data_IF_859670077362
#
_entry.id   IF_859670077362
#
_cell.length_a   1.000
_cell.length_b   1.000
_cell.length_c   1.000
_cell.angle_alpha   90.00
_cell.angle_beta   90.00
_cell.angle_gamma   90.00
#
_symmetry.space_group_name_H-M   'P 1'
#
loop_
_entity.id
_entity.type
_entity.pdbx_description
1 polymer ?
#
# COMPACT_ATOMS: atom_id res chain seq x y z
N UNK A 1 -2.96 20.36 -14.12
CA UNK A 1 -3.87 21.28 -13.78
C UNK A 1 -5.15 20.95 -14.65
N UNK A 2 -4.80 21.56 -15.53
CA UNK A 2 -5.94 21.45 -17.07
C UNK A 2 -6.67 19.96 -17.03
N UNK A 3 -5.97 18.91 -16.51
CA UNK A 3 -6.83 17.48 -16.75
C UNK A 3 -7.71 17.64 -15.52
N UNK A 4 -7.31 17.84 -14.39
CA UNK A 4 -8.24 18.39 -13.38
C UNK A 4 -8.99 19.05 -13.32
N UNK A 5 -9.14 20.04 -13.57
CA UNK A 5 -10.70 21.09 -13.83
C UNK A 5 -11.43 20.22 -15.10
N UNK A 6 -11.01 20.24 -15.82
CA UNK A 6 -11.91 19.45 -17.17
C UNK A 6 -12.68 17.91 -16.36
N UNK A 7 -12.43 17.54 -15.17
CA UNK A 7 -13.14 16.09 -14.76
C UNK A 7 -14.26 16.54 -14.78
N UNK A 8 -14.95 17.56 -14.30
CA UNK A 8 -16.25 17.88 -14.04
C UNK A 8 -17.09 18.71 -14.98
N UNK A 9 -16.46 18.43 -16.42
CA UNK A 9 -16.89 18.51 -17.87
C UNK A 9 -17.00 17.34 -18.14
N UNK A 10 -16.27 16.23 -18.17
CA UNK A 10 -16.10 15.17 -18.87
C UNK A 10 -16.53 13.94 -18.93
N UNK A 11 -17.40 13.25 -19.57
CA UNK A 11 -18.26 12.24 -19.45
C UNK A 11 -17.44 10.73 -18.95
N UNK A 12 -16.33 10.80 -19.52
CA UNK A 12 -15.81 9.41 -19.53
C UNK A 12 -14.28 9.65 -18.97
N UNK A 13 -13.62 9.47 -17.49
CA UNK A 13 -12.58 9.55 -17.25
C UNK A 13 -11.77 8.38 -17.08
N UNK A 14 -10.71 7.85 -17.30
CA UNK A 14 -9.78 6.66 -17.42
C UNK A 14 -8.36 7.09 -16.62
N UNK A 15 -7.99 6.41 -15.26
CA UNK A 15 -7.02 6.37 -14.13
C UNK A 15 -6.95 4.85 -13.22
N UNK A 16 -5.94 5.06 -12.92
CA UNK A 16 -5.42 4.31 -11.88
C UNK A 16 -6.01 3.42 -10.93
N UNK A 17 -6.29 2.12 -10.69
CA UNK A 17 -7.15 2.57 -9.25
C UNK A 17 -6.98 3.01 -8.36
N UNK A 18 -5.12 3.32 -7.85
CA UNK A 18 -4.88 3.71 -6.38
C UNK A 18 -5.50 5.25 -6.41
N UNK A 19 -5.72 5.68 -7.75
CA UNK A 19 -6.47 7.31 -7.88
C UNK A 19 -7.50 7.50 -7.03
N UNK A 20 -8.42 6.22 -6.72
CA UNK A 20 -9.91 5.84 -6.50
C UNK A 20 -9.83 4.95 -4.77
N UNK A 21 -8.53 4.27 -4.93
CA UNK A 21 -8.91 3.19 -3.44
C UNK A 21 -7.95 3.89 -2.76
N UNK A 22 -6.56 4.99 -3.03
CA UNK A 22 -6.25 5.35 -2.08
C UNK A 22 -6.72 6.87 -1.11
N UNK A 23 -6.85 6.64 -0.12
CA UNK A 23 -7.84 7.65 0.31
C UNK A 23 -7.27 8.66 0.17
N UNK A 24 -5.88 8.64 0.70
CA UNK A 24 -4.93 10.01 0.31
C UNK A 24 -5.78 10.56 -0.90
N UNK A 25 -5.70 10.34 -1.88
CA UNK A 25 -5.46 10.56 -3.64
C UNK A 25 -7.43 10.79 -3.65
N UNK A 26 -8.31 9.38 -3.61
CA UNK A 26 -9.15 9.75 -3.80
C UNK A 26 -10.14 11.05 -3.25
N UNK A 27 -10.20 11.36 -1.94
CA UNK A 27 -10.63 12.44 -2.02
C UNK A 27 -10.61 14.20 -3.03
N UNK A 28 -9.37 14.06 -3.14
CA UNK A 28 -9.13 14.76 -4.51
C UNK A 28 -10.18 14.66 -5.83
N UNK A 29 -10.01 13.62 -6.48
CA UNK A 29 -10.61 13.12 -6.93
C UNK A 29 -12.00 12.79 -6.91
N UNK A 30 -12.31 12.09 -5.99
CA UNK A 30 -13.85 11.74 -5.85
C UNK A 30 -14.72 13.03 -5.48
N UNK A 31 -13.99 14.00 -4.93
CA UNK A 31 -15.14 15.06 -4.81
C UNK A 31 -15.85 15.50 -5.89
N UNK A 32 -15.29 15.73 -6.86
CA UNK A 32 -15.78 16.30 -8.27
C UNK A 32 -16.68 15.02 -8.46
N UNK A 33 -16.73 13.84 -8.36
CA UNK A 33 -17.50 12.88 -8.81
C UNK A 33 -18.97 12.86 -8.28
N UNK A 34 -19.77 12.86 -8.82
CA UNK A 34 -21.28 12.72 -8.77
C UNK A 34 -22.11 11.34 -8.23
N UNK A 35 -22.92 10.56 -7.25
CA UNK A 35 -23.17 9.61 -6.94
C UNK A 35 -23.53 8.52 -8.32
N UNK A 36 -24.28 9.41 -8.95
CA UNK A 36 -24.84 8.78 -9.96
C UNK A 36 -23.95 8.00 -10.88
N UNK A 37 -22.40 8.41 -10.87
CA UNK A 37 -21.55 7.85 -12.16
C UNK A 37 -21.50 6.35 -11.88
N UNK A 38 -21.19 5.40 -12.88
CA UNK A 38 -20.89 4.31 -13.07
C UNK A 38 -18.74 4.02 -13.10
N UNK A 39 -19.01 3.47 -12.46
CA UNK A 39 -17.65 3.16 -11.90
C UNK A 39 -17.24 1.59 -12.25
N UNK A 40 -16.33 1.45 -13.24
CA UNK A 40 -15.59 0.50 -14.39
C UNK A 40 -14.17 -0.31 -13.35
N UNK A 41 -13.99 -1.32 -12.30
CA UNK A 41 -12.97 -1.63 -12.50
C UNK A 41 -12.48 -2.64 -14.12
N UNK A 42 -11.26 -1.94 -14.41
CA UNK A 42 -10.77 -3.12 -15.73
C UNK A 42 -9.95 -4.13 -14.89
N UNK A 43 -9.52 -5.17 -15.63
CA UNK A 43 -8.37 -6.05 -14.56
C UNK A 43 -7.88 -5.62 -13.05
N UNK A 44 -9.27 -6.25 -12.62
CA UNK A 44 -9.67 -5.86 -10.97
C UNK A 44 -9.02 -7.09 -10.15
N UNK A 45 -8.58 -8.04 -10.69
CA UNK A 45 -7.73 -9.27 -10.08
C UNK A 45 -6.81 -9.22 -9.05
N UNK A 46 -6.09 -7.96 -8.68
CA UNK A 46 -5.53 -7.72 -8.02
C UNK A 46 -5.80 -6.72 -6.66
N UNK A 47 -7.16 -6.41 -6.81
CA UNK A 47 -8.01 -5.38 -6.23
C UNK A 47 -7.79 -5.28 -4.68
N UNK A 48 -7.95 -6.04 -4.55
CA UNK A 48 -7.52 -7.11 -3.18
C UNK A 48 -5.83 -6.10 -2.04
N UNK A 49 -5.40 -6.53 -3.11
CA UNK A 49 -3.49 -6.25 -2.53
C UNK A 49 -3.35 -5.07 -2.63
N UNK A 50 -4.22 -4.13 -3.45
CA UNK A 50 -4.32 -2.95 -3.94
C UNK A 50 -4.67 -2.33 -2.66
N UNK A 51 -5.65 -2.58 -2.23
CA UNK A 51 -6.65 -2.22 -0.70
C UNK A 51 -5.74 -2.57 0.08
N UNK A 52 -5.06 -3.39 0.64
CA UNK A 52 -4.38 -4.08 1.48
C UNK A 52 -2.93 -3.01 1.61
N UNK A 53 -2.25 -2.82 0.12
CA UNK A 53 -1.04 -1.96 0.69
C UNK A 53 -1.53 -0.19 0.59
N UNK A 54 -2.65 0.16 0.21
CA UNK A 54 -3.43 2.00 0.55
C UNK A 54 -3.28 1.98 1.53
N UNK A 55 -4.19 1.08 2.65
CA UNK A 55 -3.77 1.10 4.16
C UNK A 55 -3.13 1.05 5.10
N UNK A 56 -1.38 0.16 4.28
CA UNK A 56 -0.86 -0.68 5.21
C UNK A 56 0.89 0.61 4.98
N UNK A 57 1.01 0.44 6.45
CA UNK A 57 2.04 1.79 6.62
C UNK A 57 3.17 1.11 7.24
N UNK A 58 4.31 1.59 6.27
CA UNK A 58 5.86 1.22 6.97
C UNK A 58 6.97 1.67 7.36
N UNK A 59 6.79 1.68 8.71
CA UNK A 59 8.08 2.64 9.35
C UNK A 59 9.54 1.64 9.45
N UNK A 60 10.22 2.32 8.91
CA UNK A 60 11.78 1.67 9.29
C UNK A 60 12.70 2.65 10.39
N UNK A 61 13.75 2.83 10.93
CA UNK A 61 14.44 3.16 12.04
C UNK A 61 15.00 4.82 11.13
N UNK A 62 15.09 4.44 9.97
CA UNK A 62 15.43 5.22 9.01
C UNK A 62 14.68 6.57 9.06
N UNK A 63 13.03 6.49 8.57
CA UNK A 63 11.97 7.13 9.11
C UNK A 63 12.04 7.84 9.78
N UNK A 64 12.05 6.90 11.62
CA UNK A 64 11.77 7.25 12.59
C UNK A 64 12.77 8.56 13.25
N UNK A 65 13.98 8.79 12.42
CA UNK A 65 15.41 8.88 12.52
C UNK A 65 14.84 10.58 11.88
N UNK A 66 14.50 11.02 10.42
CA UNK A 66 14.00 11.84 10.07
C UNK A 66 12.81 12.44 10.35
N UNK A 67 11.49 11.60 11.30
CA UNK A 67 10.73 12.12 11.78
C UNK A 67 10.92 13.43 12.78
N UNK A 68 12.16 12.66 13.94
CA UNK A 68 12.37 13.26 14.98
C UNK A 68 13.07 14.71 14.51
N UNK A 69 13.83 14.94 13.76
CA UNK A 69 14.70 15.65 13.10
C UNK A 69 13.67 17.17 12.38
N UNK A 70 12.43 16.47 11.84
CA UNK A 70 11.27 17.23 11.23
C UNK A 70 10.34 17.90 12.07
N UNK A 71 10.16 17.10 13.35
CA UNK A 71 9.51 17.57 14.75
C UNK A 71 10.47 18.54 15.61
N UNK A 72 11.82 18.50 15.24
CA UNK A 72 12.59 19.57 16.11
C UNK A 72 12.25 21.01 14.90
N UNK A 73 12.64 20.71 13.86
CA UNK A 73 12.45 21.89 12.75
C UNK A 73 11.13 22.59 13.10
N UNK A 74 10.18 21.22 13.18
CA UNK A 74 8.54 22.39 13.64
C UNK A 74 8.68 22.96 14.91
N UNK A 75 9.33 22.13 16.07
CA UNK A 75 9.26 23.15 17.42
C UNK A 75 9.94 24.03 17.19
N UNK A 76 11.23 24.68 16.35
CA UNK A 76 11.71 25.97 16.01
C UNK A 76 11.16 26.54 15.63
N UNK A 77 10.33 26.52 14.14
CA UNK A 77 9.70 27.09 13.54
C UNK A 77 7.95 27.74 14.30
N UNK A 78 7.80 27.04 15.22
CA UNK A 78 6.77 27.32 16.22
C UNK A 78 7.35 28.53 17.18
N UNK A 79 8.56 28.18 17.74
CA UNK A 79 8.97 29.22 18.62
C UNK A 79 9.28 30.38 18.16
N UNK A 80 9.90 30.67 16.66
CA UNK A 80 9.97 31.90 15.92
C UNK A 80 8.60 32.60 15.39
N UNK A 81 7.73 31.74 15.37
CA UNK A 81 5.75 31.96 14.74
C UNK A 81 5.87 32.85 16.19
N UNK A 82 6.01 31.94 17.13
CA UNK A 82 5.55 32.48 18.41
C UNK A 82 6.24 33.95 19.36
N UNK A 83 7.28 34.51 18.36
CA UNK A 83 8.21 35.34 18.58
C UNK A 83 7.61 36.25 18.09
N UNK A 84 7.81 36.40 16.60
CA UNK A 84 7.01 36.85 15.48
C UNK A 84 5.32 37.61 15.37
N UNK A 85 4.34 36.59 15.03
CA UNK A 85 3.12 36.66 15.60
C UNK A 85 2.27 35.36 16.57
N UNK A 86 1.88 35.73 17.50
CA UNK A 86 1.27 34.83 18.57
C UNK A 86 -0.08 34.99 18.18
N UNK A 87 -0.71 35.99 17.61
CA UNK A 87 -1.84 36.29 17.00
C UNK A 87 -2.23 34.97 16.45
N UNK A 88 -1.63 34.24 15.09
CA UNK A 88 -2.27 33.45 14.26
C UNK A 88 -1.88 31.97 14.67
N UNK A 89 -1.38 31.95 16.15
CA UNK A 89 -1.50 30.54 16.98
C UNK A 89 -3.09 30.70 17.63
N UNK A 90 -3.14 31.82 18.63
CA UNK A 90 -4.48 31.87 19.29
C UNK A 90 -5.39 31.85 18.33
N UNK A 91 -5.75 32.03 16.72
CA UNK A 91 -6.60 32.07 15.82
C UNK A 91 -6.85 30.66 15.55
N UNK A 92 -5.71 30.01 15.62
CA UNK A 92 -5.74 28.39 15.48
C UNK A 92 -6.59 27.34 16.03
N UNK A 93 -5.83 27.98 17.58
CA UNK A 93 -6.57 27.68 18.64
C UNK A 93 -8.39 28.02 18.69
N UNK A 94 -8.55 29.47 18.66
CA UNK A 94 -10.28 29.27 18.57
C UNK A 94 -10.22 28.65 17.30
N UNK A 95 -9.92 28.44 15.93
CA UNK A 95 -10.92 27.66 14.82
C UNK A 95 -10.57 26.48 15.45
N UNK A 96 -10.22 25.69 16.16
CA UNK A 96 -9.45 24.52 17.06
C UNK A 96 -11.08 24.25 17.49
N UNK A 97 -11.35 25.38 18.71
CA UNK A 97 -12.01 25.36 19.89
C UNK A 97 -14.00 25.46 19.58
N UNK A 98 -13.60 26.43 18.83
CA UNK A 98 -15.18 26.60 17.64
C UNK A 98 -15.96 25.27 17.07
N UNK A 99 -14.72 24.66 17.32
CA UNK A 99 -15.30 23.67 16.60
C UNK A 99 -15.15 23.20 14.82
N UNK A 100 -15.27 22.15 14.56
CA UNK A 100 -15.34 22.06 12.84
C UNK A 100 -16.70 22.04 12.19
N UNK A 101 -17.63 23.29 13.01
CA UNK A 101 -18.38 23.41 12.32
C UNK A 101 -18.67 24.21 11.13
N UNK A 102 -17.25 24.85 10.55
CA UNK A 102 -16.84 25.70 9.58
C UNK A 102 -16.29 24.96 8.67
N UNK A 103 -16.02 23.59 8.96
CA UNK A 103 -15.60 22.57 7.61
C UNK A 103 -16.62 21.97 6.73
N UNK A 104 -17.78 22.29 7.40
CA UNK A 104 -19.03 22.24 6.46
C UNK A 104 -19.36 23.72 5.55
N UNK A 105 -18.92 24.89 5.65
CA UNK A 105 -18.53 25.68 5.00
C UNK A 105 -17.40 26.37 4.20
N UNK A 106 -16.38 25.66 5.18
CA UNK A 106 -15.15 25.53 4.44
C UNK A 106 -15.00 24.71 2.50
N UNK A 107 -15.89 23.43 2.77
CA UNK A 107 -16.27 22.63 1.73
C UNK A 107 -16.19 23.57 0.36
N UNK A 108 -16.43 24.71 0.27
CA UNK A 108 -16.76 25.70 -0.85
C UNK A 108 -15.38 26.44 -1.08
N UNK A 109 -14.70 26.49 -0.97
CA UNK A 109 -13.39 27.38 -1.28
C UNK A 109 -11.73 27.19 -1.07
N UNK A 110 -11.64 26.69 -2.55
CA UNK A 110 -10.09 26.80 -3.04
C UNK A 110 -9.02 26.04 -1.93
N UNK A 111 -8.45 24.87 -3.18
CA UNK A 111 -6.92 24.42 -3.00
C UNK A 111 -6.59 24.07 -1.56
N UNK A 112 -5.99 22.68 -1.68
CA UNK A 112 -5.05 22.25 -1.17
C UNK A 112 -5.58 21.80 0.44
N UNK A 113 -6.48 20.79 0.47
CA UNK A 113 -6.90 20.08 1.61
C UNK A 113 -6.34 18.32 1.25
N UNK A 114 -4.99 18.35 1.82
CA UNK A 114 -5.02 16.71 2.55
C UNK A 114 -5.82 16.08 3.64
N UNK A 115 -6.76 15.50 2.76
CA UNK A 115 -7.73 15.11 4.28
C UNK A 115 -7.06 14.03 5.02
N UNK A 116 -7.63 13.71 5.81
CA UNK A 116 -6.87 12.60 6.73
C UNK A 116 -7.83 11.02 5.83
N UNK A 117 -7.24 10.47 6.04
CA UNK A 117 -7.27 9.83 4.76
C UNK A 117 -8.43 8.33 5.19
N UNK A 118 -8.38 7.98 6.26
CA UNK A 118 -9.10 6.67 6.80
C UNK A 118 -10.09 6.85 7.93
N UNK A 119 -10.67 8.05 8.02
CA UNK A 119 -11.66 8.46 9.13
C UNK A 119 -13.23 7.86 8.54
N UNK A 120 -13.90 6.94 9.11
CA UNK A 120 -15.50 6.60 8.61
C UNK A 120 -15.70 7.82 9.11
N UNK A 121 -16.50 8.53 8.64
CA UNK A 121 -17.57 9.84 8.29
C UNK A 121 -18.29 10.10 9.50
N UNK A 122 -18.90 9.05 10.59
CA UNK A 122 -19.35 8.79 11.62
C UNK A 122 -18.09 9.65 12.75
N UNK A 123 -16.88 9.92 12.34
CA UNK A 123 -15.44 9.81 12.97
C UNK A 123 -15.92 11.35 13.18
N UNK A 124 -15.82 11.91 12.15
CA UNK A 124 -15.52 13.54 11.53
C UNK A 124 -16.52 14.81 12.18
N UNK A 125 -17.60 14.50 13.02
CA UNK A 125 -18.17 14.93 13.54
C UNK A 125 -17.49 15.39 15.38
N UNK A 126 -16.72 14.88 15.78
CA UNK A 126 -15.85 14.92 16.79
C UNK A 126 -15.12 15.99 17.32
N UNK A 127 -14.99 16.74 17.98
CA UNK A 127 -14.34 17.99 18.58
C UNK A 127 -12.68 17.58 18.40
N UNK A 128 -11.93 18.24 18.34
CA UNK A 128 -9.94 17.60 17.92
C UNK A 128 -10.22 17.87 20.22
N UNK A 129 -9.30 16.64 20.70
CA UNK A 129 -9.15 16.70 22.25
C UNK A 129 -8.25 18.13 22.82
N UNK A 130 -8.59 18.75 24.03
CA UNK A 130 -8.11 19.67 24.35
C UNK A 130 -6.59 19.38 24.50
N UNK A 131 -6.46 18.19 24.57
CA UNK A 131 -4.51 17.80 24.77
C UNK A 131 -3.61 18.20 23.78
N UNK A 132 -4.15 18.10 22.76
CA UNK A 132 -3.69 18.79 21.47
C UNK A 132 -3.72 19.89 20.64
N UNK A 133 -4.92 20.67 20.96
CA UNK A 133 -5.14 22.05 21.01
C UNK A 133 -3.31 22.65 20.74
N UNK A 134 -2.87 22.76 21.96
CA UNK A 134 -1.69 24.04 21.81
C UNK A 134 -0.49 23.53 21.08
N UNK A 135 -0.16 23.74 19.38
CA UNK A 135 1.38 23.18 18.14
C UNK A 135 2.21 22.67 20.13
N UNK A 136 2.54 23.57 20.73
CA UNK A 136 3.82 22.67 21.86
C UNK A 136 3.45 21.54 22.35
N UNK A 137 2.66 21.23 22.86
CA UNK A 137 1.47 20.29 23.29
C UNK A 137 1.77 19.07 22.23
N UNK A 138 0.88 19.26 21.15
CA UNK A 138 1.34 18.55 19.89
C UNK A 138 2.57 17.81 19.76
N UNK A 139 3.46 18.96 19.28
CA UNK A 139 4.77 18.34 19.13
C UNK A 139 5.60 17.75 20.24
N UNK A 140 5.22 18.06 21.47
CA UNK A 140 5.90 17.35 22.75
C UNK A 140 5.52 15.37 22.83
N UNK A 141 4.35 16.01 22.36
CA UNK A 141 3.44 14.40 22.30
C UNK A 141 3.94 13.89 20.82
N UNK A 142 4.08 14.14 19.91
CA UNK A 142 4.46 13.80 18.90
C UNK A 142 6.27 13.18 18.83
N UNK A 143 6.52 13.77 19.91
CA UNK A 143 8.62 13.47 20.45
C UNK A 143 8.16 12.63 21.54
N UNK A 144 7.68 12.19 22.13
CA UNK A 144 7.34 11.04 23.01
C UNK A 144 6.36 9.56 22.41
N UNK A 145 5.82 9.97 21.72
CA UNK A 145 5.26 8.76 20.53
C UNK A 145 6.34 8.22 19.90
N UNK A 146 6.55 8.92 19.50
CA UNK A 146 7.95 8.51 18.56
C UNK A 146 8.81 7.55 19.52
N UNK A 147 9.41 8.44 20.41
CA UNK A 147 10.02 7.47 21.60
C UNK A 147 10.01 6.48 21.86
N UNK A 148 8.70 6.12 21.98
CA UNK A 148 7.85 5.10 22.06
C UNK A 148 8.11 4.04 21.21
N UNK A 149 7.79 4.21 19.53
CA UNK A 149 8.13 3.56 18.49
C UNK A 149 9.26 2.91 18.13
N UNK A 150 10.44 4.21 18.82
CA UNK A 150 11.92 3.75 18.38
C UNK A 150 12.24 2.57 20.22
N UNK A 151 11.96 2.77 20.98
CA UNK A 151 11.93 1.41 22.01
C UNK A 151 11.12 0.53 21.46
N UNK A 152 9.95 -0.08 20.89
CA UNK A 152 9.41 -1.00 20.61
C UNK A 152 10.31 -1.30 18.98
N UNK A 153 11.00 -0.75 18.17
CA UNK A 153 11.53 -1.67 17.29
C UNK A 153 12.70 -2.14 17.80
N UNK A 154 13.50 -1.56 18.82
CA UNK A 154 14.37 -2.43 19.27
C UNK A 154 14.15 -3.92 19.89
N UNK A 155 12.93 -4.21 19.67
CA UNK A 155 12.88 -5.95 20.22
C UNK A 155 13.91 -6.72 19.06
N UNK A 156 14.05 -7.69 19.53
CA UNK A 156 15.03 -8.93 18.92
C UNK A 156 14.12 -10.08 18.48
N UNK A 157 13.05 -10.16 19.04
CA UNK A 157 11.93 -11.27 17.68
C UNK A 157 11.26 -10.48 17.35
N UNK A 158 10.54 -11.37 16.51
CA UNK A 158 9.65 -10.83 15.49
C UNK A 158 8.26 -10.76 16.39
N UNK A 159 7.67 -9.55 16.74
CA UNK A 159 6.20 -9.42 17.60
C UNK A 159 4.94 -8.90 16.74
N UNK A 160 4.21 -9.66 16.57
CA UNK A 160 2.78 -9.68 16.33
C UNK A 160 1.73 -8.87 17.32
N UNK A 161 0.99 -8.16 17.43
CA UNK A 161 0.51 -7.31 18.23
C UNK A 161 -0.90 -6.85 17.55
N UNK A 162 -1.95 -6.97 18.02
CA UNK A 162 -3.43 -6.14 17.30
C UNK A 162 -3.18 -4.54 17.91
N UNK A 163 -4.09 -3.52 17.02
CA UNK A 163 -3.69 -2.36 17.23
C UNK A 163 -4.69 -2.13 18.55
N UNK A 164 -5.70 -2.71 19.27
CA UNK A 164 -6.09 -2.37 20.53
C UNK A 164 -5.42 -2.60 21.93
N UNK A 165 -4.42 -3.77 21.63
CA UNK A 165 -2.98 -4.26 22.66
C UNK A 165 -2.40 -3.15 22.56
N UNK A 166 -1.59 -2.66 21.25
CA UNK A 166 -0.82 -1.49 21.04
C UNK A 166 -1.36 -0.26 21.96
N UNK A 167 -2.76 0.12 21.41
CA UNK A 167 -2.90 1.48 21.95
C UNK A 167 -2.66 1.62 23.68
N UNK A 168 -4.07 0.30 24.47
CA UNK A 168 -3.82 -0.33 25.52
C UNK A 168 -2.08 -0.11 26.63
N UNK A 169 -1.37 -0.54 25.62
CA UNK A 169 0.01 -0.27 26.20
C UNK A 169 0.97 0.81 25.96
N UNK A 170 0.51 1.66 24.75
CA UNK A 170 0.75 3.19 25.01
C UNK A 170 0.26 3.98 26.12
N UNK A 171 -0.93 3.73 25.97
CA UNK A 171 -1.57 4.37 27.58
C UNK A 171 -0.82 4.18 28.55
N UNK A 172 -0.52 2.99 28.68
CA UNK A 172 0.27 2.78 30.02
C UNK A 172 1.45 3.80 30.09
N UNK A 173 2.37 3.43 28.91
CA UNK A 173 3.48 4.11 28.92
C UNK A 173 3.79 5.91 28.68
N UNK A 174 2.76 6.22 27.79
CA UNK A 174 2.61 7.84 26.95
C UNK A 174 1.91 8.49 27.91
N UNK A 175 0.65 8.06 28.57
CA UNK A 175 -0.73 8.25 29.32
C UNK A 175 -1.56 9.74 28.07
N UNK A 176 -1.69 8.70 26.71
CA UNK A 176 -2.71 9.52 26.08
C UNK A 176 -3.61 8.24 25.58
N UNK A 177 -4.97 9.10 25.45
CA UNK A 177 -5.68 8.18 24.56
C UNK A 177 -6.35 7.71 23.32
N UNK A 178 -6.26 6.98 22.94
CA UNK A 178 -6.77 7.02 21.36
C UNK A 178 -7.68 7.81 20.53
N UNK A 179 -8.34 8.15 21.07
CA UNK A 179 -9.11 9.69 20.85
C UNK A 179 -8.03 10.58 20.39
N UNK A 180 -6.92 10.73 21.20
CA UNK A 180 -5.60 11.58 20.60
C UNK A 180 -5.38 11.40 19.47
N UNK A 181 -5.01 10.04 19.19
CA UNK A 181 -3.83 9.28 18.04
C UNK A 181 -4.73 9.73 16.75
N UNK A 182 -6.39 9.23 17.00
CA UNK A 182 -7.59 10.06 15.96
C UNK A 182 -7.38 11.12 14.82
N UNK A 183 -6.97 11.78 15.94
CA UNK A 183 -6.76 13.63 15.33
C UNK A 183 -5.49 13.85 14.93
N UNK A 184 -4.34 13.27 15.01
CA UNK A 184 -3.40 13.44 14.73
C UNK A 184 -2.33 13.85 13.47
N UNK A 185 -3.27 13.36 12.17
CA UNK A 185 -2.99 14.03 11.30
C UNK A 185 -3.47 15.35 11.14
N UNK A 186 -4.91 15.16 11.15
CA UNK A 186 -5.48 16.49 10.70
C UNK A 186 -4.49 17.57 12.18
N UNK A 187 -4.17 16.91 12.90
CA UNK A 187 -3.67 18.43 13.48
C UNK A 187 -2.43 18.77 12.65
N UNK A 188 -1.53 17.76 12.39
CA UNK A 188 -0.45 18.24 11.97
C UNK A 188 -0.18 18.94 10.61
N UNK A 189 -1.38 18.39 9.19
CA UNK A 189 -1.78 18.85 8.58
C UNK A 189 -2.24 20.87 8.82
N UNK A 190 -3.15 21.17 9.45
CA UNK A 190 -3.51 21.87 10.37
C UNK A 190 -2.25 23.31 10.68
N UNK A 191 -1.28 22.00 11.79
CA UNK A 191 0.06 23.01 11.82
C UNK A 191 0.87 23.21 10.74
N UNK A 192 0.83 22.21 9.68
CA UNK A 192 1.95 22.93 8.52
C UNK A 192 1.35 23.90 7.68
N UNK A 193 0.41 24.03 7.88
CA UNK A 193 -0.74 25.44 7.03
C UNK A 193 -0.58 26.37 7.43
N UNK A 194 -0.83 26.47 8.99
CA UNK A 194 -0.59 27.43 9.91
C UNK A 194 1.21 27.98 9.77
N UNK A 195 1.99 27.23 10.04
CA UNK A 195 3.45 27.49 9.83
C UNK A 195 3.59 27.87 8.38
N UNK A 196 3.16 27.79 7.03
CA UNK A 196 3.11 28.00 5.64
C UNK A 196 4.51 27.57 5.08
N UNK A 197 4.63 26.43 5.31
CA UNK A 197 5.68 25.06 5.11
C UNK A 197 5.31 24.95 3.47
N UNK A 198 6.18 25.14 2.54
CA UNK A 198 6.47 25.21 1.57
C UNK A 198 6.75 23.92 0.72
N UNK A 199 7.89 23.36 1.53
CA UNK A 199 8.55 22.30 1.67
C UNK A 199 7.67 20.77 2.22
N UNK A 200 6.92 20.07 1.43
CA UNK A 200 6.06 19.74 1.89
C UNK A 200 6.34 17.91 1.97
N UNK A 201 7.72 17.74 1.21
CA UNK A 201 8.46 16.46 0.56
C UNK A 201 9.35 16.20 2.33
N UNK A 202 9.68 17.51 2.18
CA UNK A 202 11.04 17.27 3.86
C UNK A 202 10.57 17.02 5.39
N UNK A 203 8.90 16.93 4.87
CA UNK A 203 8.15 16.58 6.27
C UNK A 203 7.59 15.03 6.08
N UNK A 204 7.56 14.10 4.76
CA UNK A 204 6.84 12.94 4.13
C UNK A 204 7.26 11.94 5.59
N UNK A 205 8.44 11.92 6.30
CA UNK A 205 8.32 11.51 7.50
C UNK A 205 7.43 10.95 8.74
N UNK A 206 7.28 12.75 9.13
CA UNK A 206 6.41 12.84 10.21
C UNK A 206 5.19 12.48 9.50
N UNK A 207 4.40 12.94 8.78
CA UNK A 207 3.49 12.47 7.97
C UNK A 207 3.26 10.87 7.88
N UNK A 208 4.02 10.31 7.77
CA UNK A 208 4.13 8.67 7.76
C UNK A 208 3.72 8.21 9.34
N UNK A 209 4.12 8.68 10.39
CA UNK A 209 4.08 8.43 10.98
C UNK A 209 2.76 9.21 12.20
N UNK A 210 2.21 10.04 11.31
CA UNK A 210 0.84 10.67 11.91
C UNK A 210 -0.26 9.85 11.15
N UNK A 211 -0.28 9.35 10.10
CA UNK A 211 -0.85 8.29 9.40
C UNK A 211 -0.71 7.35 9.92
N UNK A 212 0.38 6.73 10.77
CA UNK A 212 0.33 5.14 11.14
C UNK A 212 -0.41 5.33 12.94
N UNK A 213 -0.41 7.16 13.78
CA UNK A 213 -1.09 6.72 14.44
C UNK A 213 -2.48 7.05 14.26
N UNK A 214 -3.01 7.69 13.41
CA UNK A 214 -4.05 7.86 12.97
C UNK A 214 -4.92 6.39 12.70
N UNK A 215 -4.38 5.98 12.22
CA UNK A 215 -5.03 4.23 11.28
C UNK A 215 -4.70 3.63 12.83
N UNK A 216 -3.93 3.17 13.97
CA UNK A 216 -3.90 2.61 14.94
C UNK A 216 -4.77 3.05 15.85
N UNK A 217 -5.21 4.66 15.73
CA UNK A 217 -6.41 4.88 16.56
C UNK A 217 -7.81 4.94 15.86
N UNK A 218 -8.20 4.70 15.05
CA UNK A 218 -9.08 4.27 14.01
C UNK A 218 -9.63 2.87 14.06
N UNK A 219 -8.65 2.20 13.57
CA UNK A 219 -8.92 1.01 12.85
C UNK A 219 -8.80 -0.40 14.19
N UNK A 220 -9.97 -0.74 14.98
CA UNK A 220 -9.71 -1.79 16.08
C UNK A 220 -9.35 -3.09 15.33
N UNK A 221 -10.18 -3.41 14.09
CA UNK A 221 -10.24 -5.01 13.58
C UNK A 221 -9.75 -4.62 12.05
N UNK A 222 -9.45 -5.87 11.73
CA UNK A 222 -8.57 -5.77 10.06
C UNK A 222 -7.46 -5.36 10.40
N UNK A 223 -6.87 -5.18 10.86
CA UNK A 223 -5.09 -4.79 10.99
C UNK A 223 -4.52 -5.38 12.13
N UNK A 224 -2.59 -5.83 11.43
CA UNK A 224 -2.27 -6.66 12.71
C UNK A 224 -0.53 -5.29 12.51
N UNK A 225 0.11 -5.32 14.05
CA UNK A 225 1.01 -4.72 13.89
C UNK A 225 2.43 -5.45 13.86
N UNK A 226 3.06 -6.00 13.50
CA UNK A 226 4.16 -6.41 12.73
C UNK A 226 5.61 -6.02 13.17
N UNK A 227 6.29 -6.19 13.94
CA UNK A 227 7.65 -6.20 14.02
C UNK A 227 8.55 -6.80 13.92
N UNK A 228 9.19 -6.64 12.86
CA UNK A 228 10.27 -7.66 12.13
C UNK A 228 11.67 -6.78 12.08
N UNK A 229 12.76 -7.80 13.64
CA UNK A 229 14.03 -7.30 13.62
C UNK A 229 14.67 -7.42 12.71
N UNK A 230 15.02 -8.14 11.83
CA UNK A 230 15.87 -8.60 10.47
C UNK A 230 14.99 -8.91 9.30
N UNK A 231 15.26 -8.54 8.02
CA UNK A 231 14.97 -9.00 6.97
C UNK A 231 15.16 -10.30 6.54
N UNK A 232 14.56 -11.05 6.20
CA UNK A 232 14.35 -12.72 6.29
C UNK A 232 15.15 -13.12 4.98
N UNK A 233 15.84 -12.29 4.40
CA UNK A 233 17.20 -12.21 3.30
C UNK A 233 18.14 -11.74 3.95
N UNK A 234 18.33 -11.05 4.96
CA UNK A 234 20.14 -11.20 5.48
C UNK A 234 19.79 -10.87 7.14
N UNK A 235 19.93 -12.28 7.88
CA UNK A 235 19.42 -12.55 8.99
C UNK A 235 20.50 -12.14 9.79
N UNK A 236 21.64 -11.73 9.54
CA UNK A 236 22.84 -11.22 10.29
C UNK A 236 22.58 -9.27 10.69
N UNK A 237 22.12 -9.05 9.51
CA UNK A 237 21.65 -7.25 9.51
C UNK A 237 20.82 -6.96 10.04
N UNK A 238 20.59 -6.48 11.51
CA UNK A 238 19.72 -5.52 11.96
C UNK A 238 18.82 -4.31 10.73
N UNK A 239 18.02 -4.70 10.36
CA UNK A 239 16.90 -3.67 9.24
C UNK A 239 15.60 -3.68 9.97
N UNK A 240 15.17 -3.51 11.35
CA UNK A 240 14.22 -3.38 12.13
C UNK A 240 12.94 -2.62 11.58
N UNK A 241 11.67 -2.83 10.81
CA UNK A 241 10.85 -2.68 9.84
C UNK A 241 9.36 -2.92 11.15
N UNK A 242 9.02 -2.03 11.16
CA UNK A 242 7.60 -1.55 11.71
C UNK A 242 6.69 -1.77 11.14
N UNK A 243 5.74 -2.86 10.50
CA UNK A 243 4.26 -2.64 9.68
C UNK A 243 3.56 -2.87 10.28
N UNK A 244 2.32 -1.88 10.00
CA UNK A 244 1.17 -2.02 10.05
C UNK A 244 0.18 -2.58 8.98
N UNK A 245 -0.12 -3.77 8.89
CA UNK A 245 -0.43 -4.13 7.55
C UNK A 245 -2.07 -4.40 7.84
N UNK A 246 -2.38 -3.53 6.69
CA UNK A 246 -4.02 -3.85 6.89
C UNK A 246 -4.64 -5.61 6.24
N UNK A 247 -5.28 -6.42 6.49
CA UNK A 247 -5.76 -7.85 6.37
C UNK A 247 -7.46 -7.39 5.76
N UNK A 248 -7.94 -6.64 6.08
CA UNK A 248 -9.14 -6.82 5.48
C UNK A 248 -9.06 -5.03 4.24
N UNK A 249 -9.09 -6.02 2.93
CA UNK A 249 -9.43 -4.67 1.93
C UNK A 249 -10.84 -4.70 1.84
N UNK A 250 -11.70 -4.95 2.76
CA UNK A 250 -13.31 -4.41 2.67
C UNK A 250 -12.94 -3.17 3.01
N UNK A 251 -12.40 -2.53 3.87
CA UNK A 251 -12.44 -1.23 4.34
C UNK A 251 -11.78 -0.07 3.50
N UNK A 252 -11.07 -0.38 2.49
CA UNK A 252 -10.84 0.66 1.60
C UNK A 252 -11.47 0.43 0.43
N UNK A 253 -12.91 -0.49 -0.13
CA UNK A 253 -13.50 -0.09 -0.45
C UNK A 253 -14.93 -0.13 -0.55
N UNK A 254 -15.48 0.02 1.17
CA UNK A 254 -16.66 0.20 1.26
C UNK A 254 -17.02 1.71 1.36
N UNK A 255 -16.04 2.36 1.33
CA UNK A 255 -16.83 4.01 0.61
C UNK A 255 -16.84 4.46 -0.67
N UNK A 256 -16.27 3.28 -1.68
CA UNK A 256 -16.71 3.46 -3.34
C UNK A 256 -17.77 2.67 -3.34
N UNK A 257 -18.25 1.46 -2.41
CA UNK A 257 -19.50 1.06 -2.66
C UNK A 257 -20.88 1.38 -1.99
N UNK A 258 -20.08 2.57 -1.30
CA UNK A 258 -21.62 3.36 -0.59
C UNK A 258 -21.41 4.89 -1.45
N UNK A 259 -21.02 5.68 -2.10
CA UNK A 259 -20.95 6.94 -2.57
C UNK A 259 -21.46 6.22 -3.83
N UNK A 260 -21.20 5.33 -4.95
CA UNK A 260 -21.46 5.33 -5.98
C UNK A 260 -22.71 3.89 -6.26
N UNK A 261 -23.36 4.62 -7.14
CA UNK A 261 -24.74 3.65 -7.48
C UNK A 261 -24.45 2.21 -8.17
N UNK A 262 -23.29 2.13 -9.00
CA UNK A 262 -23.06 1.09 -9.97
C UNK A 262 -21.55 1.15 -10.17
N UNK A 263 -21.29 -0.41 -9.44
CA UNK A 263 -19.87 -0.60 -9.70
C UNK A 263 -19.51 -2.09 -10.18
N UNK A 264 -18.79 -1.99 -11.16
CA UNK A 264 -18.81 -2.86 -12.42
C UNK A 264 -17.18 -3.42 -11.90
N UNK A 265 -17.06 -4.98 -11.92
CA UNK A 265 -16.01 -4.98 -11.61
C UNK A 265 -15.41 -6.08 -12.67
N UNK A 266 -15.02 -6.40 -13.57
CA UNK A 266 -14.25 -6.92 -15.05
C UNK A 266 -12.59 -6.96 -15.11
N UNK A 267 -12.74 -8.68 -15.09
CA UNK A 267 -11.44 -9.48 -15.59
C UNK A 267 -11.35 -10.45 -16.05
N UNK A 268 -10.39 -10.97 -16.83
CA UNK A 268 -10.18 -11.94 -17.76
C UNK A 268 -9.69 -13.09 -16.94
N UNK A 269 -9.29 -13.25 -15.58
CA UNK A 269 -8.78 -13.61 -15.29
C UNK A 269 -9.03 -14.08 -13.57
N UNK A 270 -10.30 -13.28 -13.34
CA UNK A 270 -11.06 -13.80 -12.12
C UNK A 270 -12.03 -15.28 -11.90
N UNK A 271 -10.98 -15.95 -11.65
CA UNK A 271 -11.31 -17.61 -10.63
C UNK A 271 -10.93 -18.17 -9.75
N UNK A 272 -11.40 -18.63 -8.59
CA UNK A 272 -13.34 -18.84 -8.73
C UNK A 272 -14.06 -16.86 -8.66
N UNK A 273 -14.81 -16.58 -9.18
CA UNK A 273 -15.33 -15.61 -9.12
C UNK A 273 -16.30 -15.05 -7.59
N UNK A 274 -16.49 -16.58 -7.18
CA UNK A 274 -17.31 -16.37 -5.85
C UNK A 274 -16.44 -16.12 -4.52
N UNK A 275 -15.38 -15.71 -4.89
CA UNK A 275 -14.37 -15.22 -3.99
C UNK A 275 -14.19 -13.96 -3.65
N UNK A 276 -14.55 -13.27 -4.32
CA UNK A 276 -14.42 -11.35 -4.51
C UNK A 276 -15.40 -11.06 -3.71
N UNK A 277 -16.79 -11.55 -3.76
CA UNK A 277 -17.50 -10.55 -2.40
C UNK A 277 -17.77 -11.18 -1.05
N UNK A 278 -17.06 -12.62 -1.09
CA UNK A 278 -16.30 -12.46 0.34
C UNK A 278 -15.43 -11.74 0.57
N UNK A 279 -13.92 -12.11 -0.14
CA UNK A 279 -13.01 -11.17 0.53
C UNK A 279 -13.09 -9.25 0.87
N UNK A 280 -14.09 -8.66 -0.41
CA UNK A 280 -14.40 -7.38 -0.25
C UNK A 280 -15.62 -6.91 0.30
N UNK A 281 -16.47 -8.04 1.08
CA UNK A 281 -17.47 -8.10 1.48
C UNK A 281 -18.66 -7.20 0.88
N UNK A 282 -18.99 -7.46 -0.27
CA UNK A 282 -19.96 -6.68 -0.61
C UNK A 282 -20.81 -8.14 -1.30
N UNK A 283 -22.66 -7.86 -1.96
CA UNK A 283 -23.01 -8.28 -2.36
C UNK A 283 -23.49 -8.02 -3.80
N UNK A 284 -22.97 -8.82 -4.96
CA UNK A 284 -23.28 -8.11 -5.97
C UNK A 284 -24.46 -8.93 -6.81
N UNK A 285 -25.20 -8.09 -7.63
CA UNK A 285 -26.52 -8.05 -8.15
C UNK A 285 -26.73 -9.25 -9.53
N UNK A 286 -25.39 -9.78 -10.38
CA UNK A 286 -24.92 -10.13 -11.41
C UNK A 286 -23.63 -10.62 -11.07
N UNK A 287 -23.36 -11.93 -11.00
CA UNK A 287 -22.06 -12.91 -11.42
C UNK A 287 -22.44 -13.52 -12.29
N UNK A 288 -21.66 -13.37 -13.59
CA UNK A 288 -21.31 -14.23 -14.87
C UNK A 288 -20.26 -13.92 -15.15
N UNK A 289 -19.91 -15.28 -15.56
CA UNK A 289 -18.48 -16.20 -15.96
C UNK A 289 -19.19 -16.29 -17.64
N UNK A 290 -18.19 -15.33 -18.48
CA UNK A 290 -18.72 -15.57 -19.81
C UNK A 290 -17.59 -16.87 -20.33
N UNK A 291 -17.95 -17.47 -21.02
CA UNK A 291 -16.86 -18.50 -21.52
C UNK A 291 -16.78 -18.19 -22.84
N UNK A 292 -15.14 -18.25 -22.99
CA UNK A 292 -14.66 -18.05 -24.72
C UNK A 292 -15.51 -18.92 -25.54
N UNK A 293 -16.36 -18.51 -26.65
CA UNK A 293 -17.00 -19.17 -27.90
C UNK A 293 -15.90 -18.55 -29.07
N UNK A 294 -15.03 -19.64 -28.92
CA UNK A 294 -13.93 -19.82 -30.49
C UNK A 294 -14.23 -20.82 -31.44
N UNK A 295 -14.59 -20.70 -32.39
CA UNK A 295 -14.75 -21.44 -33.43
C UNK A 295 -13.99 -22.46 -33.65
N UNK A 296 -12.83 -22.21 -32.94
CA UNK A 296 -11.55 -23.30 -33.25
C UNK A 296 -10.73 -23.23 -31.73
N UNK A 297 -10.39 -24.19 -31.51
CA UNK A 297 -9.61 -24.57 -29.92
C UNK A 297 -7.94 -23.80 -30.40
N UNK A 298 -7.95 -22.88 -30.32
CA UNK A 298 -7.09 -21.56 -30.27
C UNK A 298 -5.65 -21.61 -29.27
N UNK A 299 -6.46 -22.26 -27.99
CA UNK A 299 -5.55 -22.92 -26.94
C UNK A 299 -5.48 -24.19 -26.21
N UNK A 300 -4.35 -25.20 -25.87
CA UNK A 300 -3.98 -25.74 -25.74
C UNK A 300 -3.38 -25.82 -24.57
N UNK A 301 -4.10 -25.74 -23.29
CA UNK A 301 -2.76 -25.95 -21.65
C UNK A 301 -2.85 -27.11 -21.66
N UNK A 302 -1.70 -27.33 -21.24
CA UNK A 302 -1.19 -29.02 -21.05
C UNK A 302 -0.20 -28.65 -19.74
N UNK A 303 -0.56 -29.85 -18.72
CA UNK A 303 0.33 -30.18 -17.19
C UNK A 303 1.12 -30.81 -17.51
N UNK A 304 2.63 -30.58 -17.52
CA UNK A 304 3.31 -31.21 -17.41
C UNK A 304 4.06 -32.24 -15.88
N UNK A 305 3.48 -33.50 -15.78
CA UNK A 305 3.64 -33.99 -14.18
C UNK A 305 5.31 -35.08 -14.16
N UNK A 306 5.63 -34.87 -15.55
CA UNK A 306 7.10 -36.09 -15.06
C UNK A 306 7.45 -36.01 -16.19
N UNK A 307 8.88 -35.76 -15.81
CA UNK A 307 10.23 -35.88 -16.96
C UNK A 307 10.47 -37.13 -17.79
N UNK A 308 11.58 -37.19 -18.76
CA UNK A 308 11.75 -38.22 -19.56
C UNK A 308 12.18 -39.70 -18.38
N UNK A 309 12.56 -39.33 -17.29
CA UNK A 309 13.09 -40.24 -16.51
C UNK A 309 11.78 -40.76 -15.34
N UNK A 310 10.85 -40.35 -16.05
CA UNK A 310 9.69 -40.83 -14.56
C UNK A 310 9.49 -40.01 -13.14
N UNK A 311 10.91 -39.39 -12.98
CA UNK A 311 10.48 -38.18 -11.83
C UNK A 311 9.82 -37.02 -12.09
N UNK A 312 9.17 -36.98 -10.85
CA UNK A 312 7.96 -35.84 -10.64
C UNK A 312 8.45 -34.57 -10.98
N UNK A 313 8.27 -33.50 -11.96
CA UNK A 313 8.63 -31.86 -12.37
C UNK A 313 7.64 -31.43 -11.15
N UNK A 314 8.25 -31.10 -9.96
CA UNK A 314 7.74 -30.11 -9.25
C UNK A 314 8.99 -29.10 -8.49
N UNK A 315 8.52 -27.96 -8.02
CA UNK A 315 9.20 -26.60 -7.74
C UNK A 315 8.97 -26.77 -6.43
N UNK A 316 8.36 -27.94 -5.51
CA UNK A 316 8.21 -27.57 -3.75
C UNK A 316 9.49 -27.85 -3.72
N UNK A 317 9.58 -26.53 -1.88
CA UNK A 317 10.87 -26.60 -1.43
C UNK A 317 11.66 -27.32 -0.90
N UNK A 318 11.56 -28.80 -0.86
CA UNK A 318 12.53 -29.84 -0.42
C UNK A 318 13.56 -30.01 -2.31
N UNK A 319 12.72 -30.10 -3.31
CA UNK A 319 12.76 -31.35 -4.10
C UNK A 319 13.21 -30.04 -5.37
N UNK A 320 13.30 -28.24 -5.23
CA UNK A 320 13.72 -27.66 -5.99
C UNK A 320 15.39 -27.78 -6.19
N UNK A 321 16.02 -28.08 -5.33
CA UNK A 321 17.13 -27.90 -4.99
C UNK A 321 17.80 -29.38 -6.24
N UNK A 322 16.92 -30.08 -6.37
CA UNK A 322 17.18 -31.54 -7.13
C UNK A 322 17.87 -32.09 -8.50
N UNK A 323 19.18 -31.92 -8.36
CA UNK A 323 19.71 -31.55 -9.87
C UNK A 323 19.21 -32.77 -11.07
N UNK A 324 18.31 -33.49 -10.70
CA UNK A 324 17.21 -33.98 -11.84
C UNK A 324 16.22 -33.29 -12.15
N UNK A 325 15.43 -32.65 -11.22
CA UNK A 325 14.29 -32.13 -11.62
C UNK A 325 15.15 -30.64 -12.36
N UNK A 326 15.90 -29.75 -12.03
CA UNK A 326 16.65 -28.69 -12.80
C UNK A 326 16.89 -29.20 -14.26
N UNK A 327 17.38 -30.32 -14.17
CA UNK A 327 17.94 -31.33 -15.80
C UNK A 327 16.88 -31.71 -16.60
N UNK A 328 15.35 -32.27 -16.06
CA UNK A 328 13.96 -31.95 -16.51
C UNK A 328 13.32 -31.00 -17.17
N UNK A 329 13.38 -29.28 -16.82
CA UNK A 329 13.16 -28.83 -16.79
C UNK A 329 14.05 -27.49 -18.12
N UNK A 330 15.49 -28.17 -17.63
CA UNK A 330 16.11 -27.60 -19.10
C UNK A 330 16.12 -28.40 -20.43
N UNK A 331 15.76 -29.97 -19.99
CA UNK A 331 15.17 -30.60 -21.22
C UNK A 331 14.07 -30.24 -21.91
N UNK A 332 12.90 -29.70 -21.05
CA UNK A 332 11.81 -29.66 -21.78
C UNK A 332 11.80 -28.42 -22.35
N UNK A 333 12.57 -27.40 -21.74
CA UNK A 333 13.19 -25.94 -22.41
C UNK A 333 13.39 -26.20 -24.15
N UNK A 334 14.12 -26.85 -24.13
CA UNK A 334 15.10 -27.31 -25.51
C UNK A 334 14.24 -28.10 -26.09
N UNK A 335 13.29 -28.93 -25.59
CA UNK A 335 12.55 -29.55 -26.52
C UNK A 335 11.64 -28.64 -26.87
N UNK A 336 10.80 -27.86 -26.19
CA UNK A 336 9.68 -27.01 -26.70
C UNK A 336 10.59 -26.00 -27.46
N UNK A 337 11.51 -25.36 -27.09
CA UNK A 337 12.47 -24.30 -28.49
C UNK A 337 12.66 -24.73 -29.69
N UNK A 338 12.85 -26.27 -29.24
CA UNK A 338 12.93 -26.60 -31.54
C UNK A 338 11.73 -27.05 -31.70
N UNK A 339 10.66 -27.61 -30.74
CA UNK A 339 9.11 -27.31 -31.58
C UNK A 339 8.40 -26.15 -31.73
N UNK A 340 8.67 -25.25 -31.00
CA UNK A 340 7.85 -23.70 -30.97
C UNK A 340 8.20 -23.06 -31.94
N UNK A 341 7.48 -22.42 -32.90
CA UNK A 341 7.92 -21.02 -33.96
C UNK A 341 8.15 -19.83 -32.95
N UNK A 342 9.35 -18.97 -33.19
CA UNK A 342 8.81 -17.55 -32.90
C UNK A 342 9.74 -17.88 -31.16
N UNK A 343 8.33 -17.17 -30.57
CA UNK A 343 8.88 -16.87 -29.54
C UNK A 343 8.28 -17.88 -27.93
N UNK A 344 9.08 -18.10 -27.03
CA UNK A 344 8.90 -18.87 -25.58
C UNK A 344 8.86 -18.17 -24.77
N UNK A 345 8.09 -17.83 -23.23
CA UNK A 345 8.14 -17.19 -22.61
C UNK A 345 7.72 -18.09 -21.14
N UNK A 346 8.79 -17.86 -20.61
CA UNK A 346 9.03 -18.88 -19.51
C UNK A 346 8.92 -17.67 -18.25
N UNK A 347 8.10 -18.25 -17.14
CA UNK A 347 8.07 -17.70 -16.17
C UNK A 347 8.47 -18.99 -15.05
N UNK A 348 8.70 -18.12 -13.72
CA UNK A 348 9.62 -18.69 -12.63
C UNK A 348 9.20 -18.52 -11.52
N UNK A 349 8.69 -19.28 -10.41
CA UNK A 349 8.18 -18.69 -9.14
C UNK A 349 9.06 -17.62 -8.44
N UNK A 350 10.25 -17.17 -8.64
CA UNK A 350 11.10 -16.26 -8.10
C UNK A 350 12.35 -16.02 -8.70
N UNK A 351 12.49 -14.38 -8.54
CA UNK A 351 14.07 -14.13 -8.98
C UNK A 351 15.35 -14.93 -8.83
N UNK A 352 14.87 -15.14 -7.14
CA UNK A 352 16.13 -15.88 -6.48
C UNK A 352 16.53 -17.18 -7.14
N UNK A 353 15.14 -17.87 -7.35
CA UNK A 353 15.27 -19.46 -8.33
C UNK A 353 15.89 -19.12 -9.88
N UNK A 354 14.97 -18.35 -10.27
CA UNK A 354 15.67 -18.32 -11.68
C UNK A 354 17.54 -17.98 -11.83
N UNK A 355 17.13 -16.95 -10.48
CA UNK A 355 19.24 -17.00 -11.06
C UNK A 355 20.00 -17.93 -10.48
N UNK A 356 19.42 -18.84 -10.01
CA UNK A 356 20.04 -20.35 -9.06
C UNK A 356 19.74 -21.30 -10.47
N UNK A 357 19.07 -21.42 -11.27
CA UNK A 357 18.64 -21.98 -11.94
C UNK A 357 19.57 -21.77 -13.36
N UNK A 358 19.31 -20.60 -13.88
CA UNK A 358 19.94 -20.09 -14.78
C UNK A 358 21.46 -20.92 -15.00
N UNK A 359 22.24 -20.20 -13.59
CA UNK A 359 24.14 -20.35 -13.39
C UNK A 359 23.69 -21.93 -13.56
N UNK A 360 22.78 -23.15 -12.86
CA UNK A 360 23.22 -24.49 -13.06
C UNK A 360 23.12 -24.48 -14.70
N UNK A 361 22.20 -24.14 -15.49
CA UNK A 361 21.80 -24.40 -16.21
C UNK A 361 22.86 -24.20 -17.67
N UNK A 362 23.74 -22.95 -17.31
CA UNK A 362 25.45 -23.03 -17.90
C UNK A 362 26.24 -24.03 -17.26
N UNK A 363 26.41 -24.18 -16.18
CA UNK A 363 26.96 -25.58 -15.78
C UNK A 363 26.88 -26.04 -16.88
N UNK A 364 25.76 -26.65 -16.96
CA UNK A 364 25.35 -27.78 -17.46
C UNK A 364 25.32 -27.98 -18.93
N UNK A 365 25.67 -27.02 -19.99
CA UNK A 365 25.39 -26.55 -21.07
C UNK A 365 24.17 -26.74 -21.83
N UNK A 366 22.86 -26.51 -20.88
CA UNK A 366 21.48 -26.72 -21.84
C UNK A 366 21.31 -25.25 -22.42
N UNK A 367 21.67 -24.01 -21.42
CA UNK A 367 21.93 -22.51 -22.08
C UNK A 367 22.31 -22.75 -23.62
N UNK A 368 23.48 -23.40 -23.94
CA UNK A 368 24.28 -23.32 -24.97
C UNK A 368 22.86 -23.84 -26.36
N UNK A 369 22.24 -25.36 -26.03
CA UNK A 369 21.86 -25.99 -26.96
C UNK A 369 20.29 -25.38 -27.36
N UNK A 370 19.67 -24.43 -26.01
CA UNK A 370 18.75 -23.57 -25.84
C UNK A 370 19.10 -22.29 -27.25
N UNK A 371 20.47 -21.78 -26.89
CA UNK A 371 20.78 -20.64 -27.94
C UNK A 371 20.83 -21.24 -29.04
N UNK A 372 21.00 -22.18 -29.47
CA UNK A 372 21.02 -22.89 -30.95
C UNK A 372 19.73 -22.79 -32.02
N UNK A 373 18.76 -22.43 -30.89
CA UNK A 373 17.49 -22.92 -31.33
C UNK A 373 16.61 -21.16 -31.68
N UNK A 374 16.90 -20.66 -29.93
CA UNK A 374 16.22 -18.81 -29.59
C UNK A 374 17.29 -18.47 -28.94
N UNK A 375 17.38 -16.85 -29.49
CA UNK A 375 17.57 -16.27 -28.37
C UNK A 375 17.27 -16.12 -27.34
N UNK A 376 17.69 -15.74 -26.39
CA UNK A 376 17.86 -15.80 -24.94
C UNK A 376 17.59 -14.38 -23.83
N UNK A 377 16.85 -13.48 -23.18
CA UNK A 377 16.08 -12.60 -23.04
C UNK A 377 16.15 -12.80 -21.49
N UNK A 378 16.63 -12.23 -20.51
CA UNK A 378 16.47 -12.39 -19.16
C UNK A 378 15.99 -11.14 -18.19
N UNK A 379 15.21 -11.46 -17.56
CA UNK A 379 14.47 -10.48 -17.20
C UNK A 379 15.45 -10.22 -15.70
N UNK A 380 15.74 -8.36 -15.69
CA UNK A 380 16.04 -8.58 -14.47
C UNK A 380 15.02 -7.50 -13.28
N UNK A 381 15.59 -7.54 -12.20
CA UNK A 381 14.73 -6.58 -11.25
C UNK A 381 14.48 -4.95 -11.75
N UNK A 382 15.68 -4.34 -12.22
CA UNK A 382 15.72 -3.27 -13.37
C UNK A 382 14.43 -2.88 -14.82
N UNK A 383 13.90 -1.83 -14.61
CA UNK A 383 12.52 -1.50 -15.03
C UNK A 383 13.53 -1.16 -16.29
N UNK A 384 14.66 -0.61 -16.57
CA UNK A 384 15.15 0.05 -17.59
C UNK A 384 16.12 -1.30 -18.57
N UNK A 385 16.86 -2.31 -17.53
CA UNK A 385 17.65 -3.31 -18.30
C UNK A 385 16.45 -3.80 -18.75
N UNK A 386 15.18 -4.21 -18.00
CA UNK A 386 14.06 -5.15 -18.71
C UNK A 386 13.66 -4.63 -19.73
N UNK A 387 12.87 -2.85 -19.95
CA UNK A 387 13.10 -2.39 -21.19
C UNK A 387 13.81 -2.62 -21.92
N UNK A 388 15.37 -2.98 -22.01
CA UNK A 388 16.47 -2.82 -22.77
C UNK A 388 16.83 -4.32 -23.40
N UNK A 389 16.07 -4.84 -22.52
CA UNK A 389 16.42 -6.62 -22.45
C UNK A 389 15.03 -7.00 -23.59
N UNK A 390 13.97 -6.80 -23.65
CA UNK A 390 12.74 -6.65 -24.07
C UNK A 390 12.75 -6.23 -25.31
#
# INVERSE_FOLDING_TARGET
>A
FLARHMMSFTNVIVYNYQYMIDPKVSQMVSRELEKECVVVFDEAHNIDNVCIEALSVNLRQQTLDAASRNLSRLRNSIQRLKETDEQRLRDEYRRLVAGLVTQGALRSGGEELLANPVLPRDVVTETVPGSIRRAEHFVSFMHRFLAYLRERLKAKEVVSETPPSFVADLEKVVQVDAKTLRFCYDRLSSLMKTLEITDTDDYMAVQMVADFATLVGTYAKGFAIIIEPFDARLPNIPDPVLQLSCLDASLAMKPIFSKFQSVVITSGTLSPIDLYPRILNFHPVSIQSLSMTLTRDCMCPVVVTRGADQVPMTTAFELRSDPAVVRNYGRLLVELASVVPDGLVCFFVSYLYMDQIISKWHDMGVLQEVMQHKLIFIETQDVVETTLAL
#
